data_IF_838675844890
#
_entry.id   IF_838675844890
#
_cell.length_a   1.000
_cell.length_b   1.000
_cell.length_c   1.000
_cell.angle_alpha   90.00
_cell.angle_beta   90.00
_cell.angle_gamma   90.00
#
_symmetry.space_group_name_H-M   'P 1'
#
loop_
_entity.id
_entity.type
_entity.pdbx_description
1 polymer ?
#
# COMPACT_ATOMS: atom_id res chain seq x y z
N UNK A 1 14.08 -39.63 -60.86
CA UNK A 1 14.27 -38.25 -60.80
C UNK A 1 12.87 -37.67 -61.07
N UNK A 2 11.95 -37.92 -61.56
CA UNK A 2 10.37 -37.25 -61.37
C UNK A 2 9.74 -37.41 -60.06
N UNK A 3 9.84 -38.28 -59.42
CA UNK A 3 9.28 -39.17 -58.22
C UNK A 3 10.13 -38.54 -57.14
N UNK A 4 11.29 -38.60 -57.20
CA UNK A 4 12.07 -38.05 -55.84
C UNK A 4 11.74 -36.70 -55.82
N UNK A 5 11.77 -35.48 -57.13
CA UNK A 5 11.16 -34.06 -57.08
C UNK A 5 10.00 -34.28 -56.40
N UNK A 6 9.17 -34.69 -56.60
CA UNK A 6 7.79 -35.08 -56.12
C UNK A 6 7.49 -34.94 -54.82
N UNK A 7 8.59 -36.43 -54.11
CA UNK A 7 8.78 -36.13 -52.46
C UNK A 7 9.05 -35.52 -51.90
N UNK A 8 10.31 -34.40 -52.74
CA UNK A 8 11.23 -33.34 -51.91
C UNK A 8 9.85 -31.89 -51.91
N UNK A 9 9.57 -31.72 -52.70
CA UNK A 9 8.42 -30.67 -53.18
C UNK A 9 7.75 -31.25 -51.60
N UNK A 10 7.20 -32.16 -51.50
CA UNK A 10 5.86 -32.50 -50.59
C UNK A 10 6.27 -32.55 -49.35
N UNK A 11 7.90 -32.93 -48.79
CA UNK A 11 8.14 -32.56 -47.68
C UNK A 11 8.36 -31.26 -47.55
N UNK A 12 8.85 -30.29 -48.49
CA UNK A 12 8.96 -28.57 -48.05
C UNK A 12 7.54 -28.36 -47.96
N UNK A 13 6.74 -28.46 -48.49
CA UNK A 13 5.28 -28.12 -48.53
C UNK A 13 4.72 -28.50 -46.86
N UNK A 14 4.89 -29.63 -46.80
CA UNK A 14 4.28 -29.93 -45.60
C UNK A 14 5.45 -29.51 -44.39
N UNK A 15 6.44 -29.19 -44.28
CA UNK A 15 7.34 -28.79 -43.20
C UNK A 15 7.02 -26.80 -43.34
N UNK A 16 6.92 -26.09 -44.27
CA UNK A 16 6.02 -25.04 -44.36
C UNK A 16 5.00 -24.78 -43.79
N UNK A 17 3.74 -25.99 -43.81
CA UNK A 17 2.43 -25.97 -43.69
C UNK A 17 2.79 -26.40 -41.57
N UNK A 18 3.86 -26.76 -41.62
CA UNK A 18 3.88 -27.13 -39.93
C UNK A 18 4.11 -26.00 -39.25
N UNK A 19 5.30 -24.65 -39.77
CA UNK A 19 6.00 -24.15 -39.36
C UNK A 19 4.93 -23.19 -39.31
N UNK A 20 4.04 -22.82 -40.32
CA UNK A 20 3.07 -21.77 -40.12
C UNK A 20 2.04 -22.05 -39.32
N UNK A 21 1.50 -23.08 -38.98
CA UNK A 21 0.67 -23.41 -37.63
C UNK A 21 1.65 -23.37 -36.31
N UNK A 22 2.36 -23.81 -36.07
CA UNK A 22 3.42 -23.61 -35.26
C UNK A 22 3.16 -22.15 -34.56
N UNK A 23 3.67 -21.01 -35.65
CA UNK A 23 3.93 -19.69 -35.55
C UNK A 23 2.52 -19.08 -35.11
N UNK A 24 1.04 -19.63 -35.81
CA UNK A 24 0.15 -19.56 -35.70
C UNK A 24 -0.47 -19.50 -34.13
N UNK A 25 -0.19 -21.07 -33.38
CA UNK A 25 -0.65 -21.39 -32.43
C UNK A 25 0.27 -20.82 -31.12
N UNK A 26 1.22 -20.27 -31.24
CA UNK A 26 2.30 -19.44 -30.72
C UNK A 26 2.24 -18.05 -30.62
N UNK A 27 1.16 -17.75 -31.74
CA UNK A 27 0.77 -15.98 -31.65
C UNK A 27 -0.58 -16.10 -31.06
N UNK A 28 -1.34 -17.07 -31.21
CA UNK A 28 -2.49 -17.30 -30.23
C UNK A 28 -2.45 -17.33 -28.62
N UNK A 29 -1.72 -18.10 -28.80
CA UNK A 29 -0.95 -18.27 -27.04
C UNK A 29 -1.26 -16.72 -26.59
N UNK A 30 0.30 -16.14 -27.48
CA UNK A 30 0.75 -14.80 -26.62
C UNK A 30 -0.76 -14.04 -26.73
N UNK A 31 -1.91 -14.08 -27.69
CA UNK A 31 -2.87 -12.82 -27.68
C UNK A 31 -3.76 -13.39 -26.60
N UNK A 32 -3.93 -14.62 -26.11
CA UNK A 32 -4.74 -15.22 -25.31
C UNK A 32 -4.43 -15.21 -23.55
N UNK A 33 -3.04 -15.07 -23.54
CA UNK A 33 -2.09 -15.15 -22.19
C UNK A 33 -2.05 -13.12 -22.14
N UNK A 34 -2.00 -12.39 -23.32
CA UNK A 34 -2.03 -10.87 -22.78
C UNK A 34 -3.54 -10.31 -22.48
N UNK A 35 -4.56 -10.89 -23.25
CA UNK A 35 -6.48 -10.79 -22.85
C UNK A 35 -6.32 -10.78 -21.16
N UNK A 36 -5.77 -12.36 -20.85
CA UNK A 36 -6.34 -12.82 -19.82
C UNK A 36 -5.60 -12.08 -18.46
N UNK A 37 -4.32 -11.84 -18.63
CA UNK A 37 -3.24 -10.32 -18.03
C UNK A 37 -4.06 -9.03 -18.03
N UNK A 38 -4.98 -8.92 -18.44
CA UNK A 38 -5.51 -7.26 -18.98
C UNK A 38 -6.69 -7.82 -17.78
N UNK A 39 -7.42 -8.53 -18.14
CA UNK A 39 -8.64 -9.17 -17.31
C UNK A 39 -8.19 -8.76 -15.77
N UNK A 40 -7.56 -10.14 -15.56
CA UNK A 40 -6.55 -10.29 -13.68
C UNK A 40 -6.30 -8.65 -13.15
N UNK A 41 -5.82 -7.59 -13.83
CA UNK A 41 -5.48 -6.30 -13.61
C UNK A 41 -6.68 -5.76 -13.51
N UNK A 42 -7.78 -5.85 -14.63
CA UNK A 42 -9.10 -5.46 -14.16
C UNK A 42 -9.74 -5.28 -12.66
N UNK A 43 -9.95 -6.83 -12.92
CA UNK A 43 -10.60 -7.54 -11.87
C UNK A 43 -10.16 -6.90 -10.20
N UNK A 44 -8.55 -7.02 -10.49
CA UNK A 44 -7.80 -6.89 -9.22
C UNK A 44 -7.94 -5.14 -8.57
N UNK A 45 -7.86 -4.28 -9.84
CA UNK A 45 -8.13 -2.52 -9.73
C UNK A 45 -9.55 -2.09 -9.09
N UNK A 46 -10.68 -3.12 -9.54
CA UNK A 46 -11.99 -2.83 -9.05
C UNK A 46 -12.34 -3.37 -7.89
N UNK A 47 -11.52 -4.67 -7.47
CA UNK A 47 -11.56 -5.51 -6.00
C UNK A 47 -10.80 -4.42 -5.11
N UNK A 48 -9.35 -3.48 -5.74
CA UNK A 48 -8.99 -2.75 -4.55
C UNK A 48 -9.53 -1.25 -4.46
N UNK A 49 -10.24 -0.82 -5.55
CA UNK A 49 -11.18 0.49 -5.75
C UNK A 49 -12.57 0.08 -4.64
N UNK A 50 -13.30 -1.10 -4.54
CA UNK A 50 -14.17 -1.30 -3.68
C UNK A 50 -13.75 -2.10 -2.40
N UNK A 51 -12.37 -2.05 -2.44
CA UNK A 51 -11.77 -2.58 -0.81
C UNK A 51 -11.51 -1.32 0.08
N UNK A 52 -10.74 -0.10 -0.87
CA UNK A 52 -10.49 1.63 -0.66
C UNK A 52 -11.69 2.33 -0.11
N UNK A 53 -12.84 2.58 -0.78
CA UNK A 53 -13.89 2.62 -0.83
C UNK A 53 -14.62 2.30 0.41
N UNK A 54 -14.79 0.68 1.20
CA UNK A 54 -15.18 0.44 2.08
C UNK A 54 -14.69 0.29 3.46
N UNK A 55 -13.12 0.35 3.01
CA UNK A 55 -12.11 0.87 4.27
C UNK A 55 -12.15 2.30 4.79
N UNK A 56 -12.69 3.11 3.84
CA UNK A 56 -13.43 4.46 4.14
C UNK A 56 -14.18 4.71 4.49
N UNK A 57 -15.50 4.61 4.03
CA UNK A 57 -16.83 3.59 4.57
C UNK A 57 -16.83 3.42 6.16
N UNK A 58 -15.71 2.68 6.70
CA UNK A 58 -15.65 1.92 8.35
C UNK A 58 -14.78 2.82 8.62
N UNK A 59 -14.14 3.82 8.13
CA UNK A 59 -13.49 4.79 8.95
C UNK A 59 -13.98 6.06 9.09
N UNK A 60 -15.05 6.79 8.67
CA UNK A 60 -16.00 7.64 8.99
C UNK A 60 -16.71 6.79 9.76
N UNK A 61 -17.67 6.03 9.63
CA UNK A 61 -18.53 4.51 10.88
C UNK A 61 -18.30 4.95 12.23
N UNK A 62 -16.74 4.67 11.92
CA UNK A 62 -15.80 4.24 13.24
C UNK A 62 -15.83 6.56 14.43
N UNK A 63 -15.23 6.81 13.30
CA UNK A 63 -15.13 8.70 13.78
C UNK A 63 -16.48 9.04 14.10
N UNK A 64 -17.74 9.04 13.04
CA UNK A 64 -18.98 9.89 13.10
C UNK A 64 -19.51 9.56 14.64
N UNK A 65 -19.53 7.85 14.83
CA UNK A 65 -20.35 7.45 15.72
C UNK A 65 -20.09 6.68 16.97
N UNK A 66 -18.52 6.02 16.97
CA UNK A 66 -18.01 5.97 18.02
C UNK A 66 -17.15 6.47 18.97
N UNK A 67 -16.26 7.49 18.00
CA UNK A 67 -15.33 8.53 18.34
C UNK A 67 -16.22 9.84 19.50
N UNK A 68 -16.92 10.14 18.86
CA UNK A 68 -17.86 10.62 19.89
C UNK A 68 -18.94 10.50 21.08
N UNK A 69 -19.36 9.13 20.34
CA UNK A 69 -20.27 8.33 22.00
C UNK A 69 -19.31 7.92 22.91
N UNK A 70 -18.58 7.41 22.84
CA UNK A 70 -17.10 7.18 23.97
C UNK A 70 -16.91 8.60 24.47
N UNK A 71 -16.54 9.54 23.94
CA UNK A 71 -16.07 10.89 24.66
C UNK A 71 -17.14 11.52 25.53
N UNK A 72 -18.40 11.26 25.09
CA UNK A 72 -19.39 11.66 25.58
C UNK A 72 -19.55 10.61 27.14
N UNK A 73 -18.92 9.04 26.78
CA UNK A 73 -19.40 8.22 28.04
C UNK A 73 -17.92 8.71 29.07
N UNK A 74 -17.02 8.88 28.31
CA UNK A 74 -15.55 9.48 29.34
C UNK A 74 -16.11 10.57 30.00
N UNK A 75 -16.55 11.64 29.52
CA UNK A 75 -17.23 12.80 29.99
C UNK A 75 -18.23 12.96 31.20
N UNK A 76 -19.18 11.88 31.11
CA UNK A 76 -20.24 11.23 32.37
C UNK A 76 -19.23 10.69 33.03
N UNK A 77 -18.04 10.13 33.21
CA UNK A 77 -17.58 9.69 33.88
C UNK A 77 -16.71 10.54 34.72
N UNK A 78 -16.06 11.27 34.28
CA UNK A 78 -15.56 12.49 35.01
C UNK A 78 -16.20 13.40 35.37
N UNK A 79 -17.42 13.53 35.08
CA UNK A 79 -18.38 14.33 35.99
C UNK A 79 -18.97 13.62 37.04
N UNK A 80 -18.52 12.91 37.04
CA UNK A 80 -19.26 12.08 38.68
C UNK A 80 -18.47 12.32 39.95
N UNK A 81 -18.87 12.87 40.97
CA UNK A 81 -18.25 13.36 42.38
C UNK A 81 -17.52 12.22 42.86
N UNK A 82 -16.13 12.81 43.13
CA UNK A 82 -16.31 11.46 44.69
C UNK A 82 -16.58 11.51 45.71
N UNK A 83 -17.21 12.79 46.16
CA UNK A 83 -18.01 12.88 47.03
C UNK A 83 -18.63 11.70 47.53
N UNK A 84 -17.89 10.96 48.72
CA UNK A 84 -19.11 9.70 49.30
C UNK A 84 -18.62 8.21 48.63
N UNK A 85 -17.81 8.34 47.91
CA UNK A 85 -16.88 7.16 47.38
C UNK A 85 -15.75 6.54 47.71
N UNK A 86 -16.08 5.35 48.61
CA UNK A 86 -15.03 5.01 49.08
C UNK A 86 -13.69 4.61 47.85
N UNK A 87 -12.54 4.61 48.38
CA UNK A 87 -11.17 4.45 47.69
C UNK A 87 -11.02 3.31 46.70
N UNK A 88 -11.77 2.34 46.79
CA UNK A 88 -11.95 1.36 46.17
C UNK A 88 -12.85 1.60 44.60
N UNK A 89 -13.89 2.35 45.08
CA UNK A 89 -15.07 3.03 43.92
C UNK A 89 -14.52 4.17 43.19
N UNK A 90 -13.35 5.27 43.49
CA UNK A 90 -12.70 6.12 43.10
C UNK A 90 -11.45 5.12 41.86
N UNK A 91 -10.64 4.08 42.62
CA UNK A 91 -10.07 3.46 42.04
C UNK A 91 -10.61 3.11 40.29
N UNK A 92 -11.73 2.17 40.84
CA UNK A 92 -12.43 1.55 39.65
C UNK A 92 -12.84 2.38 38.69
N UNK A 93 -13.42 4.15 39.24
CA UNK A 93 -13.98 5.09 38.48
C UNK A 93 -12.61 5.45 37.47
N UNK A 94 -11.20 5.82 38.04
CA UNK A 94 -9.91 5.88 37.18
C UNK A 94 -8.96 4.90 36.33
N UNK A 95 -9.49 3.62 36.50
CA UNK A 95 -9.36 2.84 35.82
C UNK A 95 -10.51 2.63 34.60
N UNK A 96 -12.06 2.40 34.69
CA UNK A 96 -12.68 2.96 33.43
C UNK A 96 -12.33 3.96 32.75
N UNK A 97 -11.81 5.11 33.41
CA UNK A 97 -11.54 6.05 32.58
C UNK A 97 -10.60 6.04 31.53
N UNK A 98 -9.56 5.21 32.32
CA UNK A 98 -8.05 4.99 31.54
C UNK A 98 -8.10 3.90 30.56
N UNK A 99 -9.29 2.97 30.71
CA UNK A 99 -9.36 1.97 29.59
C UNK A 99 -9.99 2.74 28.41
N UNK A 100 -11.41 3.75 29.02
CA UNK A 100 -11.70 4.62 27.89
C UNK A 100 -11.24 5.57 26.77
N UNK A 101 -9.99 5.74 27.62
CA UNK A 101 -9.05 6.72 26.85
C UNK A 101 -8.13 6.06 25.86
N UNK A 102 -8.00 4.50 26.13
CA UNK A 102 -7.18 3.60 25.41
C UNK A 102 -7.86 3.38 24.43
N UNK A 103 -9.17 2.51 24.80
CA UNK A 103 -10.25 2.41 23.70
C UNK A 103 -10.60 3.37 22.45
N UNK A 104 -10.54 5.06 22.94
CA UNK A 104 -10.57 6.12 21.95
C UNK A 104 -9.35 6.28 21.08
N UNK A 105 -8.27 5.85 21.45
CA UNK A 105 -7.17 6.35 21.04
C UNK A 105 -6.81 4.76 19.77
N UNK A 106 -7.33 4.01 20.31
CA UNK A 106 -7.35 2.73 19.16
C UNK A 106 -8.50 2.44 18.46
N UNK A 107 -9.47 3.42 18.12
CA UNK A 107 -10.45 3.36 17.57
C UNK A 107 -10.01 4.70 16.68
N UNK A 108 -9.52 5.68 16.96
CA UNK A 108 -8.86 6.68 16.51
C UNK A 108 -7.87 6.10 15.65
N UNK A 109 -6.54 5.67 16.38
CA UNK A 109 -5.64 4.54 15.16
C UNK A 109 -5.87 3.87 14.14
N UNK A 110 -7.37 3.00 14.56
CA UNK A 110 -7.78 2.39 13.64
C UNK A 110 -8.38 2.93 12.52
N UNK A 111 -9.20 4.06 12.81
CA UNK A 111 -9.95 4.89 11.66
C UNK A 111 -8.74 5.38 10.34
N UNK A 112 -7.46 6.26 11.11
CA UNK A 112 -6.66 6.72 10.84
C UNK A 112 -5.82 5.42 9.76
N UNK A 113 -5.80 4.40 10.00
CA UNK A 113 -5.00 3.18 9.21
C UNK A 113 -5.37 2.91 7.63
N UNK A 114 -7.04 3.79 7.90
CA UNK A 114 -8.05 3.83 7.04
C UNK A 114 -7.92 4.95 6.52
N UNK A 115 -7.88 5.36 5.22
CA UNK A 115 -8.10 6.45 4.43
C UNK A 115 -8.51 7.84 5.05
N UNK A 116 -7.28 8.97 5.25
CA UNK A 116 -7.29 10.03 6.37
C UNK A 116 -8.64 10.93 5.41
N UNK A 117 -9.61 11.29 6.57
CA UNK A 117 -10.54 12.28 5.42
C UNK A 117 -9.96 13.61 4.84
N UNK A 118 -8.30 13.66 6.08
CA UNK A 118 -7.66 14.77 5.38
C UNK A 118 -7.00 14.71 4.43
N UNK A 119 -7.06 13.71 3.40
CA UNK A 119 -6.38 13.57 2.20
C UNK A 119 -7.47 14.16 1.21
N UNK A 120 -8.16 14.07 1.43
CA UNK A 120 -9.15 15.22 0.12
C UNK A 120 -9.30 16.64 0.64
N UNK A 121 -8.77 16.60 1.77
CA UNK A 121 -9.16 18.23 2.46
C UNK A 121 -7.60 18.44 2.32
N UNK A 122 -6.43 18.19 3.13
CA UNK A 122 -5.26 18.69 2.70
C UNK A 122 -3.96 18.28 1.52
N UNK A 123 -4.43 17.13 1.13
CA UNK A 123 -3.91 16.57 0.07
C UNK A 123 -2.94 15.63 0.15
N UNK A 124 -1.66 14.98 -0.52
CA UNK A 124 -0.86 14.02 0.08
C UNK A 124 0.34 14.22 0.70
N UNK A 125 0.79 15.74 0.39
CA UNK A 125 1.91 15.63 1.36
C UNK A 125 1.62 15.81 3.06
N UNK A 126 0.82 16.67 3.27
CA UNK A 126 -0.41 17.23 5.00
C UNK A 126 -0.64 15.81 5.47
N UNK A 127 -1.08 15.45 4.59
CA UNK A 127 -1.70 13.95 4.75
C UNK A 127 -1.16 12.95 5.34
N UNK A 128 0.69 12.57 4.67
CA UNK A 128 1.54 12.03 4.57
C UNK A 128 1.89 12.57 5.94
N UNK A 129 2.51 13.98 6.28
CA UNK A 129 3.33 14.19 7.11
C UNK A 129 2.30 13.75 8.51
N UNK A 130 1.21 13.86 8.48
CA UNK A 130 0.46 13.91 9.80
C UNK A 130 0.41 12.16 9.67
N UNK A 131 0.14 11.62 9.03
CA UNK A 131 0.12 9.97 9.25
C UNK A 131 1.80 9.66 9.88
N UNK A 132 2.78 10.16 9.26
CA UNK A 132 4.16 9.71 10.15
C UNK A 132 3.90 10.18 11.61
N UNK A 133 3.74 11.29 11.46
CA UNK A 133 3.58 12.19 12.94
C UNK A 133 2.55 11.29 14.18
N UNK A 134 1.81 10.34 13.72
CA UNK A 134 0.66 9.96 14.47
C UNK A 134 1.69 8.31 14.38
N UNK A 135 2.61 7.72 13.42
CA UNK A 135 3.62 6.47 13.41
C UNK A 135 3.88 6.99 15.05
N UNK A 136 5.28 7.91 15.27
CA UNK A 136 6.12 8.47 16.20
C UNK A 136 5.32 8.55 17.43
N UNK A 137 4.26 9.31 17.40
CA UNK A 137 3.28 8.96 18.83
C UNK A 137 3.16 7.51 19.25
N UNK A 138 2.51 6.95 18.74
CA UNK A 138 2.15 5.68 18.82
C UNK A 138 3.10 4.23 18.88
N UNK A 139 4.31 4.66 18.49
CA UNK A 139 5.40 3.63 18.11
C UNK A 139 6.49 4.20 18.61
N UNK A 140 7.31 3.40 19.86
CA UNK A 140 8.77 4.06 19.99
C UNK A 140 9.63 3.84 18.57
N UNK A 141 9.58 4.30 17.44
CA UNK A 141 10.21 4.79 16.82
C UNK A 141 10.76 5.65 16.13
N UNK A 142 11.86 5.87 15.60
CA UNK A 142 12.76 6.91 15.07
C UNK A 142 12.36 6.78 12.99
N UNK A 143 11.33 7.89 12.79
CA UNK A 143 11.20 8.29 11.22
C UNK A 143 11.76 9.62 11.15
N UNK A 144 13.01 9.55 9.94
CA UNK A 144 13.54 11.00 9.22
C UNK A 144 12.54 10.57 7.78
N UNK A 145 12.13 11.59 7.49
CA UNK A 145 11.39 11.99 6.35
C UNK A 145 11.93 12.68 5.37
N UNK A 146 12.34 13.03 4.00
CA UNK A 146 12.43 14.38 2.81
C UNK A 146 11.13 13.98 2.13
N UNK A 147 10.32 15.19 1.88
CA UNK A 147 9.14 15.21 0.82
C UNK A 147 9.72 16.12 -0.08
N UNK A 148 8.89 15.98 -1.29
CA UNK A 148 9.39 17.23 -2.09
C UNK A 148 8.38 18.43 -2.06
N UNK A 149 8.64 19.40 -2.40
CA UNK A 149 8.08 20.67 -2.85
C UNK A 149 6.97 20.15 -4.16
N UNK A 150 5.51 19.87 -3.42
CA UNK A 150 4.57 19.02 -4.37
C UNK A 150 3.27 20.36 -5.24
N UNK A 151 4.68 21.10 -5.88
CA UNK A 151 4.01 22.54 -6.53
C UNK A 151 3.11 21.67 -7.90
N UNK A 152 3.66 20.48 -8.39
CA UNK A 152 2.96 20.04 -9.53
C UNK A 152 1.52 19.30 -8.89
N UNK A 153 0.10 19.91 -9.71
CA UNK A 153 -0.53 19.26 -9.05
C UNK A 153 -0.57 17.69 -10.41
N UNK A 154 -1.06 16.76 -8.67
CA UNK A 154 -0.53 15.49 -9.63
C UNK A 154 -1.89 14.57 -9.59
N UNK A 155 -2.68 14.29 -10.30
CA UNK A 155 -3.87 13.06 -10.14
C UNK A 155 -4.28 12.23 -8.74
N UNK A 156 -5.23 12.74 -8.14
CA UNK A 156 -5.86 12.36 -7.13
C UNK A 156 -5.64 10.90 -7.09
N UNK A 157 -6.22 9.93 -7.78
CA UNK A 157 -5.70 8.48 -7.99
C UNK A 157 -4.84 7.79 -7.80
N UNK A 158 -3.39 8.59 -8.05
CA UNK A 158 -2.21 8.38 -8.02
C UNK A 158 -1.84 8.65 -6.65
N UNK A 159 -1.79 10.03 -6.10
CA UNK A 159 -2.10 10.02 -4.70
C UNK A 159 -2.52 8.78 -3.99
N UNK A 160 -3.66 9.15 -3.99
CA UNK A 160 -3.82 7.68 -3.05
C UNK A 160 -3.14 6.43 -3.11
N UNK A 161 -2.88 5.73 -4.47
CA UNK A 161 -2.18 4.97 -4.77
C UNK A 161 -0.81 5.05 -4.14
N UNK A 162 -0.28 6.11 -4.19
CA UNK A 162 0.72 6.04 -3.57
C UNK A 162 1.26 6.06 -2.05
N UNK A 163 -0.05 6.75 -1.50
CA UNK A 163 -0.48 6.86 0.24
C UNK A 163 -0.57 5.48 0.27
N UNK A 164 -1.08 4.77 -0.37
CA UNK A 164 -1.57 3.47 -0.18
C UNK A 164 0.00 2.23 -0.06
N UNK A 165 0.86 2.46 -0.83
CA UNK A 165 1.75 1.85 -1.10
C UNK A 165 2.91 2.39 -0.01
N UNK A 166 2.81 3.90 0.72
CA UNK A 166 3.26 3.89 1.50
C UNK A 166 2.78 3.70 3.13
N UNK A 167 1.78 3.33 3.41
CA UNK A 167 0.99 2.71 4.46
C UNK A 167 1.53 1.30 4.74
N UNK A 168 1.31 0.33 3.49
CA UNK A 168 2.22 -0.72 3.77
C UNK A 168 3.22 -1.05 3.67
N UNK A 169 4.17 -0.48 3.42
CA UNK A 169 5.55 -0.30 4.12
C UNK A 169 5.64 0.05 4.90
N UNK A 170 5.13 1.06 6.09
CA UNK A 170 5.45 1.48 7.15
C UNK A 170 4.61 0.55 8.17
N UNK A 171 3.00 -0.06 8.07
CA UNK A 171 2.75 -1.43 8.70
C UNK A 171 3.69 -2.56 8.43
N UNK A 172 4.34 -2.82 7.36
CA UNK A 172 5.25 -4.16 7.50
C UNK A 172 6.33 -3.78 8.61
N UNK A 173 7.05 -2.94 8.33
CA UNK A 173 8.20 -2.67 9.31
C UNK A 173 7.30 -2.53 10.72
N UNK A 174 6.34 -2.05 10.98
CA UNK A 174 5.58 -1.99 12.29
C UNK A 174 5.06 -3.55 13.39
N UNK A 175 5.12 -4.17 11.48
CA UNK A 175 4.24 -5.46 12.55
C UNK A 175 5.86 -6.59 12.46
N UNK A 176 6.31 -6.37 11.58
CA UNK A 176 7.34 -7.49 11.10
C UNK A 176 8.73 -7.06 11.30
N UNK A 177 9.37 -6.21 11.21
CA UNK A 177 11.01 -5.60 10.95
C UNK A 177 11.24 -5.61 12.19
N UNK A 178 10.54 -5.70 13.47
CA UNK A 178 11.08 -5.05 14.48
C UNK A 178 12.64 -3.90 14.66
N UNK A 179 12.42 -2.80 13.39
CA UNK A 179 13.17 -1.81 13.64
C UNK A 179 13.19 -0.84 14.55
N UNK A 180 13.95 0.01 14.86
CA UNK A 180 14.09 1.30 15.28
C UNK A 180 14.29 2.72 15.14
N UNK A 181 15.21 2.82 13.23
CA UNK A 181 14.91 3.71 12.53
C UNK A 181 14.50 3.21 10.89
N UNK A 182 13.50 3.92 10.31
CA UNK A 182 12.75 4.17 9.06
C UNK A 182 13.43 5.63 8.50
N UNK A 183 13.94 5.53 7.15
CA UNK A 183 14.30 6.35 6.75
C UNK A 183 13.09 6.65 5.15
N UNK A 184 12.23 7.81 5.06
CA UNK A 184 11.96 7.95 3.58
C UNK A 184 12.25 9.13 2.70
N UNK A 185 12.74 8.85 1.79
CA UNK A 185 12.79 10.30 0.78
C UNK A 185 12.13 9.81 -0.71
N UNK A 186 11.44 11.00 -0.40
CA UNK A 186 10.09 11.37 -1.74
C UNK A 186 11.24 12.20 -2.61
N UNK A 187 11.55 12.47 -3.65
CA UNK A 187 11.67 13.33 -4.63
C UNK A 187 11.33 13.32 -6.46
N UNK A 188 11.21 14.56 -7.02
CA UNK A 188 10.87 14.59 -8.14
C UNK A 188 12.37 15.16 -9.18
N UNK A 189 12.41 14.38 -9.96
CA UNK A 189 13.67 14.87 -10.66
C UNK A 189 13.36 14.42 -12.04
N UNK A 190 13.63 14.90 -13.44
CA UNK A 190 13.48 14.82 -14.39
C UNK A 190 12.23 14.11 -14.95
N UNK A 191 10.94 14.66 -14.12
CA UNK A 191 9.58 14.00 -14.36
C UNK A 191 9.27 12.45 -13.92
N UNK A 192 10.34 12.50 -13.15
CA UNK A 192 10.66 10.99 -12.25
C UNK A 192 9.93 11.61 -10.80
N UNK A 193 8.90 10.50 -10.05
CA UNK A 193 8.89 10.79 -8.95
C UNK A 193 9.50 9.30 -8.50
N UNK A 194 10.58 9.65 -7.50
CA UNK A 194 11.20 8.17 -6.71
C UNK A 194 10.70 8.20 -5.21
N UNK A 195 10.56 7.33 -4.36
CA UNK A 195 10.39 6.83 -3.46
C UNK A 195 11.37 5.95 -2.92
N UNK A 196 11.95 6.48 -1.82
CA UNK A 196 13.24 5.76 -1.89
C UNK A 196 12.67 5.01 0.22
N UNK A 197 12.47 4.30 0.39
CA UNK A 197 12.66 3.37 1.67
C UNK A 197 13.54 2.67 2.26
N UNK A 198 13.73 2.86 3.53
CA UNK A 198 14.34 1.54 3.98
C UNK A 198 13.94 1.75 5.91
N UNK A 199 14.26 0.45 6.04
CA UNK A 199 14.15 0.56 7.64
C UNK A 199 15.54 -0.37 8.11
N UNK A 200 15.93 -0.52 9.46
CA UNK A 200 17.08 -0.87 10.18
C UNK A 200 16.57 -2.29 11.06
N UNK A 201 15.33 -3.11 10.54
CA UNK A 201 14.59 -4.06 11.29
C UNK A 201 15.53 -5.59 10.72
N UNK A 202 14.72 -6.66 11.04
CA UNK A 202 15.47 -7.53 10.77
C UNK A 202 15.74 -8.54 9.52
N UNK A 203 15.35 -7.34 8.28
CA UNK A 203 14.83 -7.53 7.12
C UNK A 203 14.16 -8.99 6.68
N UNK A 204 14.58 -9.38 5.40
CA UNK A 204 13.71 -10.48 4.72
C UNK A 204 14.68 -11.98 4.06
N UNK A 205 13.89 -12.93 5.33
CA UNK A 205 14.82 -14.06 4.86
C UNK A 205 14.95 -14.32 2.91
N UNK A 206 16.07 -14.98 3.05
CA UNK A 206 16.72 -15.28 1.71
C UNK A 206 16.06 -16.09 0.98
N UNK A 207 15.25 -16.86 1.81
CA UNK A 207 13.81 -18.19 1.01
C UNK A 207 12.81 -17.36 1.28
N UNK A 208 12.29 -16.44 1.72
CA UNK A 208 11.24 -15.79 1.23
C UNK A 208 10.37 -15.20 -0.60
N UNK A 209 9.69 -16.05 -0.55
CA UNK A 209 9.52 -16.17 -2.39
C UNK A 209 8.62 -14.90 -2.30
N UNK A 210 8.97 -13.58 -2.77
CA UNK A 210 7.90 -12.34 -3.04
C UNK A 210 6.15 -12.77 -3.42
N UNK A 211 6.74 -13.56 -4.25
CA UNK A 211 4.99 -13.94 -4.93
C UNK A 211 4.13 -14.51 -3.67
N UNK A 212 4.69 -14.73 -2.88
CA UNK A 212 4.04 -15.26 -1.21
C UNK A 212 3.38 -14.47 -0.38
N UNK A 213 4.59 -13.11 0.18
CA UNK A 213 3.88 -11.89 0.40
C UNK A 213 2.62 -11.37 0.08
N UNK A 214 1.31 -11.35 0.67
CA UNK A 214 0.15 -10.56 0.14
C UNK A 214 0.23 -8.91 -0.21
N UNK A 215 1.42 -8.46 0.81
CA UNK A 215 1.48 -6.83 0.98
C UNK A 215 2.58 -6.56 0.12
N UNK A 216 3.65 -7.49 -0.58
CA UNK A 216 4.63 -7.05 -1.33
C UNK A 216 3.98 -7.24 -2.54
N UNK A 217 2.94 -7.96 -3.15
CA UNK A 217 2.20 -8.57 -4.48
C UNK A 217 1.56 -7.27 -4.25
N UNK A 218 0.12 -6.42 -3.55
CA UNK A 218 -0.22 -5.59 -3.22
C UNK A 218 0.69 -4.33 -3.85
N UNK A 219 2.06 -3.92 -3.18
CA UNK A 219 2.50 -3.10 -3.81
C UNK A 219 3.13 -3.25 -5.42
N UNK A 220 3.48 -4.10 -5.33
CA UNK A 220 4.13 -4.27 -6.73
C UNK A 220 2.93 -4.02 -8.00
N UNK A 221 1.48 -4.69 -7.51
CA UNK A 221 0.40 -4.25 -8.66
C UNK A 221 0.08 -2.89 -8.59
N UNK A 222 0.16 -2.30 -7.92
CA UNK A 222 -0.10 -0.56 -7.12
C UNK A 222 1.03 -0.06 -8.24
N UNK A 223 1.97 -0.47 -8.18
CA UNK A 223 3.74 0.09 -8.83
C UNK A 223 2.45 -0.35 -9.94
N UNK A 224 2.57 -1.55 -10.64
CA UNK A 224 2.20 -1.97 -11.72
C UNK A 224 1.06 -0.35 -12.67
N UNK A 225 -0.22 -0.24 -11.76
CA UNK A 225 -1.08 0.01 -12.35
C UNK A 225 -0.71 1.80 -12.50
N UNK A 226 0.45 2.41 -11.61
CA UNK A 226 1.09 3.29 -11.98
C UNK A 226 1.98 3.71 -12.89
N UNK A 227 2.23 2.97 -14.01
CA UNK A 227 3.23 2.44 -15.06
C UNK A 227 4.24 2.52 -14.36
N UNK A 228 4.46 2.36 -13.31
CA UNK A 228 6.07 2.89 -12.37
C UNK A 228 7.02 1.05 -12.38
N UNK A 229 7.79 1.38 -11.34
CA UNK A 229 9.01 0.34 -11.12
C UNK A 229 9.03 0.17 -9.62
N UNK A 230 9.37 -0.82 -8.89
CA UNK A 230 9.73 -1.38 -7.94
C UNK A 230 10.96 -2.15 -7.62
N UNK A 231 11.92 -1.79 -7.04
CA UNK A 231 13.23 -2.56 -6.79
C UNK A 231 13.39 -2.84 -5.42
N UNK A 232 13.47 -3.88 -5.17
CA UNK A 232 13.85 -4.22 -3.86
C UNK A 232 15.17 -4.57 -3.78
N UNK A 233 15.98 -4.42 -3.07
CA UNK A 233 17.55 -4.50 -2.42
C UNK A 233 17.24 -5.74 -1.69
N UNK A 234 17.77 -7.20 -2.48
CA UNK A 234 17.69 -8.56 -2.02
C UNK A 234 18.86 -8.78 -1.05
N UNK A 235 20.03 -7.89 -1.00
CA UNK A 235 21.87 -8.36 -0.94
C UNK A 235 21.62 -7.83 0.82
N UNK A 236 20.64 -7.33 1.72
CA UNK A 236 21.17 -7.13 2.38
C UNK A 236 20.89 -8.00 3.86
N UNK A 237 21.66 -8.41 4.76
CA UNK A 237 21.75 -9.00 5.56
C UNK A 237 21.11 -8.26 6.80
N UNK A 238 20.38 -7.53 6.84
CA UNK A 238 19.91 -6.91 8.01
C UNK A 238 19.23 -5.11 7.44
N UNK A 239 17.60 -5.15 7.88
CA UNK A 239 17.60 -4.11 7.49
C UNK A 239 16.18 -4.58 6.20
N UNK A 240 15.78 -3.04 5.47
CA UNK A 240 14.79 -3.55 4.33
C UNK A 240 15.06 -2.22 3.62
N UNK A 241 15.26 -2.62 2.23
CA UNK A 241 15.48 -1.16 1.40
C UNK A 241 14.65 -1.67 -0.09
N UNK A 242 13.80 -0.51 -0.57
CA UNK A 242 12.91 -0.88 -1.27
C UNK A 242 12.90 0.59 -2.39
N UNK A 243 12.83 0.44 -3.90
CA UNK A 243 12.62 1.88 -4.40
C UNK A 243 11.81 1.52 -5.32
N UNK A 244 10.64 2.79 -5.22
CA UNK A 244 9.64 2.75 -6.79
C UNK A 244 10.33 4.09 -6.98
N UNK A 245 9.56 3.98 -8.64
CA UNK A 245 10.14 4.94 -9.59
C UNK A 245 8.84 4.96 -10.44
N UNK A 246 8.49 6.22 -10.78
CA UNK A 246 6.99 6.77 -11.43
C UNK A 246 7.61 7.53 -12.19
N UNK A 247 7.09 7.73 -13.86
CA UNK A 247 6.74 8.96 -14.48
C UNK A 247 6.12 9.46 -14.68
N UNK A 248 6.09 10.62 -14.18
CA UNK A 248 4.86 11.59 -14.06
C UNK A 248 4.72 11.93 -15.75
N UNK A 249 3.85 11.38 -16.24
CA UNK A 249 3.53 11.75 -17.81
C UNK A 249 2.50 12.63 -17.85
N UNK A 250 2.16 13.31 -18.51
CA UNK A 250 0.33 14.78 -19.27
C UNK A 250 -0.40 13.50 -18.00
N UNK A 251 -0.51 12.80 -18.52
CA UNK A 251 -1.89 11.89 -17.70
C UNK A 251 -2.19 12.31 -15.78
N UNK A 252 -0.71 12.68 -15.12
CA UNK A 252 -0.38 11.98 -13.90
C UNK A 252 -0.43 13.64 -13.40
N UNK A 253 -0.79 14.65 -14.39
CA UNK A 253 -0.15 15.91 -13.97
C UNK A 253 -1.32 16.85 -14.84
N UNK A 254 -1.91 17.34 -13.90
CA UNK A 254 -3.15 18.51 -13.97
C UNK A 254 -2.34 19.69 -14.60
#
# INVERSE_FOLDING_TARGET
MQQETDILIMMLVTSAMMLLLSGFFVYVVIVYQGRSRNKQLEIFNATMEAQDAEQGRIARDLHDHLGPTLSIIKMQMDAISNDGLNEMDVQMKHDITRQMEHAINDLRSIAHNLIPKTFSEYGFIKSLDYYILRIKEFNNIHITHSLPNWDTPIEHNFEITLFRILQELFQNTLKHAKAQHIHLNIYIENKVLTLHYTDDGVGMNENSDISKGIGLNNMANRTTLLHGNMKLNKQLTSGFEIVFTFKLTPHYVK
#
